data_IF_974408325718
#
_entry.id   IF_974408325718
#
_cell.length_a   1.000
_cell.length_b   1.000
_cell.length_c   1.000
_cell.angle_alpha   90.00
_cell.angle_beta   90.00
_cell.angle_gamma   90.00
#
_symmetry.space_group_name_H-M   'P 1'
#
loop_
_entity.id
_entity.type
_entity.pdbx_description
1 polymer ?
#
# COMPACT_ATOMS: atom_id res chain seq x y z
N UNK A 1 -2.42 -16.83 -25.22
CA UNK A 1 -1.86 -18.52 -24.58
C UNK A 1 -0.95 -18.26 -24.45
N UNK A 2 -0.29 -18.80 -23.16
CA UNK A 2 1.02 -18.81 -22.72
C UNK A 2 1.50 -17.59 -21.81
N UNK A 3 1.08 -17.39 -20.58
CA UNK A 3 2.01 -17.98 -19.30
C UNK A 3 3.22 -17.14 -18.75
N UNK A 4 2.89 -16.30 -18.11
CA UNK A 4 3.91 -16.25 -16.88
C UNK A 4 4.21 -16.63 -16.26
N UNK A 5 4.26 -17.88 -16.55
CA UNK A 5 4.65 -18.82 -15.77
C UNK A 5 6.10 -19.91 -16.46
N UNK A 6 6.67 -19.17 -16.08
CA UNK A 6 8.44 -19.91 -16.66
C UNK A 6 9.71 -18.91 -16.30
N UNK A 7 9.63 -18.43 -15.01
CA UNK A 7 11.14 -18.37 -14.54
C UNK A 7 11.07 -19.18 -13.18
N UNK A 8 11.64 -20.68 -13.95
CA UNK A 8 11.73 -21.61 -13.01
C UNK A 8 13.23 -21.99 -13.72
N UNK A 9 14.62 -21.59 -13.69
CA UNK A 9 15.30 -22.53 -14.46
C UNK A 9 16.23 -23.88 -13.34
N UNK A 10 15.72 -25.18 -14.05
CA UNK A 10 16.35 -26.16 -13.19
C UNK A 10 18.01 -25.89 -13.16
N UNK A 11 18.34 -25.70 -12.14
CA UNK A 11 20.36 -25.63 -13.06
C UNK A 11 20.97 -27.20 -12.04
N UNK A 12 20.85 -27.88 -13.06
CA UNK A 12 21.47 -28.97 -12.76
C UNK A 12 23.08 -28.72 -12.54
N UNK A 13 23.89 -29.23 -11.48
CA UNK A 13 25.56 -28.61 -11.46
C UNK A 13 26.23 -29.02 -12.01
N UNK A 14 27.25 -28.19 -12.06
CA UNK A 14 29.13 -28.94 -11.84
C UNK A 14 29.76 -28.24 -11.29
N UNK A 15 30.69 -28.68 -11.01
CA UNK A 15 31.34 -27.60 -9.85
C UNK A 15 32.24 -26.86 -10.27
N UNK A 16 32.75 -25.62 -10.13
CA UNK A 16 33.75 -24.90 -10.38
C UNK A 16 34.56 -24.91 -9.47
N UNK A 17 36.51 -25.09 -9.74
CA UNK A 17 37.30 -24.99 -8.80
C UNK A 17 37.54 -23.56 -8.09
N UNK A 18 37.77 -23.65 -7.01
CA UNK A 18 38.32 -22.12 -6.26
C UNK A 18 39.55 -21.87 -6.69
N UNK A 19 40.05 -20.72 -7.44
CA UNK A 19 41.24 -20.15 -7.37
C UNK A 19 41.16 -19.23 -6.87
N UNK A 20 42.27 -19.17 -5.37
CA UNK A 20 42.70 -18.06 -4.49
C UNK A 20 43.85 -16.85 -5.50
N UNK A 21 43.03 -15.94 -5.24
CA UNK A 21 44.17 -14.48 -5.83
C UNK A 21 44.83 -14.50 -4.11
N UNK A 22 46.48 -13.90 -4.37
CA UNK A 22 47.39 -13.41 -3.69
C UNK A 22 47.30 -12.24 -3.12
N UNK A 23 47.66 -11.76 -2.41
CA UNK A 23 47.90 -10.69 -1.81
C UNK A 23 48.44 -9.24 -1.87
N UNK A 24 47.99 -8.29 -0.95
CA UNK A 24 48.63 -7.05 -1.50
C UNK A 24 48.54 -6.05 -0.20
N UNK A 25 49.37 -5.57 0.30
CA UNK A 25 49.96 -4.48 1.69
C UNK A 25 48.76 -3.70 2.15
N UNK A 26 49.17 -3.81 3.37
CA UNK A 26 48.36 -2.50 4.29
C UNK A 26 49.07 -0.98 4.18
N UNK A 27 48.00 -0.15 3.98
CA UNK A 27 48.72 1.16 4.29
C UNK A 27 47.88 1.50 5.69
N UNK A 28 49.05 1.80 6.36
CA UNK A 28 48.42 2.42 8.02
C UNK A 28 48.30 3.98 7.72
N UNK A 29 47.21 4.40 8.07
CA UNK A 29 47.17 6.06 8.64
C UNK A 29 46.34 6.00 9.98
N UNK A 30 47.73 6.62 10.41
CA UNK A 30 47.38 7.32 11.76
C UNK A 30 46.11 8.24 11.90
N UNK A 31 44.98 8.26 12.69
CA UNK A 31 44.45 9.23 13.16
C UNK A 31 44.95 9.81 14.43
N UNK A 32 45.37 11.88 13.82
CA UNK A 32 45.13 12.57 15.25
C UNK A 32 43.39 12.75 15.71
N UNK A 33 44.06 12.61 17.35
CA UNK A 33 42.95 12.86 18.07
C UNK A 33 42.53 14.81 18.30
N UNK A 34 41.63 15.11 18.23
CA UNK A 34 41.40 16.62 18.50
C UNK A 34 39.79 16.56 19.48
N UNK A 35 40.33 17.16 20.79
CA UNK A 35 38.82 16.93 21.59
C UNK A 35 38.76 18.55 21.54
N UNK A 36 37.34 18.66 20.99
CA UNK A 36 36.92 19.93 21.69
C UNK A 36 35.88 19.74 22.79
N UNK A 37 35.77 20.67 24.00
CA UNK A 37 34.96 20.89 24.83
C UNK A 37 33.63 21.64 24.37
N UNK A 38 32.58 20.80 24.99
CA UNK A 38 31.09 21.51 26.01
C UNK A 38 30.58 22.97 24.86
N UNK A 39 29.36 22.75 24.62
CA UNK A 39 28.55 24.07 24.53
C UNK A 39 26.98 23.19 25.06
N UNK A 40 27.06 23.68 26.42
CA UNK A 40 24.98 23.48 27.10
C UNK A 40 24.30 23.86 26.15
N UNK A 41 23.69 23.42 25.71
CA UNK A 41 22.54 24.22 25.13
C UNK A 41 20.97 24.16 26.11
N UNK A 42 20.64 25.16 26.74
CA UNK A 42 19.37 25.49 27.47
C UNK A 42 18.07 25.19 26.94
N UNK A 43 17.52 24.21 27.57
CA UNK A 43 16.30 23.58 27.40
C UNK A 43 15.32 25.33 27.65
N UNK A 44 14.74 25.64 26.48
CA UNK A 44 13.56 26.94 26.95
C UNK A 44 12.17 25.58 26.86
N UNK A 45 12.02 25.63 27.71
CA UNK A 45 9.97 25.14 27.99
C UNK A 45 9.34 26.16 27.58
N UNK A 46 8.77 25.53 26.35
CA UNK A 46 7.36 26.29 25.88
C UNK A 46 6.54 25.83 26.61
N UNK A 47 5.64 26.86 27.24
CA UNK A 47 4.16 25.95 28.04
C UNK A 47 3.61 26.39 26.51
N UNK A 48 2.65 25.52 25.98
CA UNK A 48 1.67 26.00 25.28
C UNK A 48 0.65 25.94 25.77
N UNK A 49 -0.36 26.46 26.18
CA UNK A 49 -1.71 26.40 26.91
C UNK A 49 -2.85 25.50 25.55
N UNK A 50 -2.40 24.40 25.65
CA UNK A 50 -3.88 23.33 24.62
C UNK A 50 -5.16 23.57 24.84
N UNK A 51 -5.63 24.46 25.76
CA UNK A 51 -7.01 24.66 26.23
C UNK A 51 -8.04 25.09 25.16
N UNK A 52 -7.64 26.13 24.25
CA UNK A 52 -8.38 26.36 23.64
C UNK A 52 -8.57 26.77 22.06
N UNK A 53 -7.74 25.55 21.39
CA UNK A 53 -7.86 24.93 19.96
C UNK A 53 -8.91 23.94 19.88
N UNK A 54 -8.97 23.30 20.92
CA UNK A 54 -10.03 22.08 20.58
C UNK A 54 -11.71 22.87 20.82
N UNK A 55 -12.08 23.93 21.25
CA UNK A 55 -13.43 24.08 21.53
C UNK A 55 -13.70 24.94 20.21
N UNK A 56 -12.67 25.53 19.26
CA UNK A 56 -13.00 26.18 17.79
C UNK A 56 -13.51 24.80 17.10
N UNK A 57 -12.67 24.04 17.16
CA UNK A 57 -13.00 22.32 16.06
C UNK A 57 -14.16 22.12 16.25
N UNK A 58 -14.61 21.73 17.68
CA UNK A 58 -15.86 21.35 18.25
C UNK A 58 -16.81 22.51 17.72
N UNK A 59 -16.91 23.41 17.54
CA UNK A 59 -18.26 24.50 16.99
C UNK A 59 -18.13 24.25 15.77
N UNK A 60 -17.02 24.02 14.56
CA UNK A 60 -17.15 24.00 13.08
C UNK A 60 -17.71 22.67 12.88
N UNK A 61 -17.82 21.75 12.99
CA UNK A 61 -17.86 20.16 12.81
C UNK A 61 -19.21 19.65 12.73
N UNK A 62 -20.00 20.19 14.22
CA UNK A 62 -21.73 19.76 13.84
C UNK A 62 -21.66 18.19 14.13
N UNK A 63 -20.31 17.41 14.79
CA UNK A 63 -20.26 15.59 15.57
C UNK A 63 -20.04 16.66 16.58
N UNK A 64 -20.77 15.31 17.45
CA UNK A 64 -20.44 15.47 19.26
C UNK A 64 -19.33 14.29 19.03
N UNK A 65 -17.55 15.05 18.93
CA UNK A 65 -16.64 14.10 18.80
C UNK A 65 -16.61 13.21 20.38
N UNK A 66 -16.85 12.26 20.65
CA UNK A 66 -16.76 10.93 22.07
C UNK A 66 -15.30 10.97 22.02
N UNK A 67 -14.65 12.02 23.02
CA UNK A 67 -13.80 11.75 22.89
C UNK A 67 -13.31 10.67 23.84
N UNK A 68 -12.13 9.68 22.91
CA UNK A 68 -12.13 8.18 23.89
C UNK A 68 -10.72 8.72 24.28
N UNK A 69 -10.78 8.08 25.86
CA UNK A 69 -9.95 8.29 26.73
C UNK A 69 -8.65 6.79 26.03
N UNK A 70 -7.69 6.96 26.04
CA UNK A 70 -6.76 6.49 25.53
C UNK A 70 -7.62 4.37 25.64
N UNK A 71 -7.85 4.50 24.03
CA UNK A 71 -8.85 3.52 23.90
C UNK A 71 -7.79 2.65 22.86
N UNK A 72 -7.92 1.03 23.53
CA UNK A 72 -7.11 -0.05 23.28
C UNK A 72 -7.50 -0.03 21.36
N UNK A 73 -6.86 -0.82 20.47
CA UNK A 73 -7.20 -1.37 19.17
C UNK A 73 -8.57 -1.15 18.89
N UNK A 74 -9.47 -2.06 19.55
CA UNK A 74 -11.18 -1.45 19.44
C UNK A 74 -11.58 -0.56 19.54
N UNK A 75 -11.12 0.51 20.04
CA UNK A 75 -12.17 1.82 19.98
C UNK A 75 -11.23 2.37 18.42
N UNK A 76 -10.35 2.14 17.94
CA UNK A 76 -9.62 2.49 16.88
C UNK A 76 -10.47 2.17 15.85
N UNK A 77 -10.71 0.83 15.57
CA UNK A 77 -11.78 0.25 14.66
C UNK A 77 -12.60 0.59 14.27
N UNK A 78 -13.65 0.58 15.81
CA UNK A 78 -15.04 1.20 16.27
C UNK A 78 -14.69 3.01 15.61
N UNK A 79 -14.05 3.39 15.90
CA UNK A 79 -14.02 4.90 14.93
C UNK A 79 -13.66 5.10 13.53
N UNK A 80 -13.08 4.32 13.02
CA UNK A 80 -12.77 4.19 11.69
C UNK A 80 -13.64 3.34 10.71
N UNK A 81 -14.76 2.39 11.43
CA UNK A 81 -16.00 1.79 11.09
C UNK A 81 -17.23 3.14 10.99
N UNK A 82 -17.45 3.55 12.42
CA UNK A 82 -18.33 4.75 12.33
C UNK A 82 -17.69 5.75 11.42
N UNK A 83 -17.02 6.19 10.92
CA UNK A 83 -16.16 7.17 9.76
C UNK A 83 -16.66 6.46 9.03
N UNK A 84 -16.79 5.51 8.27
CA UNK A 84 -16.42 5.24 6.43
C UNK A 84 -17.80 4.56 6.39
N UNK A 85 -18.83 4.25 8.06
CA UNK A 85 -20.46 3.32 8.00
C UNK A 85 -21.26 4.63 8.34
N UNK A 86 -21.24 5.44 8.73
CA UNK A 86 -22.22 6.30 8.96
C UNK A 86 -21.58 7.40 8.70
N UNK A 87 -20.80 8.22 8.84
CA UNK A 87 -20.28 10.04 8.57
C UNK A 87 -20.00 10.09 6.99
N UNK A 88 -19.68 9.77 6.43
CA UNK A 88 -19.27 9.53 4.83
C UNK A 88 -20.34 8.74 4.54
N UNK A 89 -20.89 9.74 3.28
CA UNK A 89 -21.87 9.35 2.54
C UNK A 89 -21.45 9.53 0.90
N UNK A 90 -20.85 10.11 0.84
CA UNK A 90 -20.21 10.26 -0.47
C UNK A 90 -18.31 10.55 -0.81
N UNK A 91 -17.44 10.67 -1.75
CA UNK A 91 -16.45 11.01 -1.69
C UNK A 91 -16.16 12.22 -1.63
N UNK A 92 -17.52 13.24 -1.58
CA UNK A 92 -17.24 14.43 -1.84
C UNK A 92 -17.55 15.21 -0.19
N UNK A 93 -17.46 14.43 0.77
CA UNK A 93 -17.40 14.45 2.57
C UNK A 93 -16.08 14.59 2.93
N UNK A 94 -14.96 14.25 2.30
CA UNK A 94 -13.73 14.14 2.68
C UNK A 94 -13.29 15.69 2.84
N UNK A 95 -12.52 16.24 3.93
CA UNK A 95 -11.74 16.91 4.14
C UNK A 95 -10.32 17.50 3.84
N UNK A 96 -9.61 16.41 2.80
CA UNK A 96 -8.25 16.44 2.93
C UNK A 96 -8.49 15.77 1.04
N UNK A 97 -7.61 15.88 0.36
CA UNK A 97 -7.08 15.39 -0.55
C UNK A 97 -6.61 14.48 -0.99
N UNK A 98 -6.01 13.79 0.66
CA UNK A 98 -5.44 12.31 0.75
C UNK A 98 -6.18 11.37 0.16
N UNK A 99 -7.52 11.19 0.09
CA UNK A 99 -7.98 10.22 -0.75
C UNK A 99 -8.68 10.11 -1.76
N UNK A 100 -8.28 11.64 -2.66
CA UNK A 100 -9.20 11.70 -3.79
C UNK A 100 -7.73 12.62 -4.49
N UNK A 101 -6.66 11.89 -4.77
CA UNK A 101 -5.97 12.68 -5.55
C UNK A 101 -6.06 12.37 -6.96
N UNK A 102 -6.25 13.14 -7.74
CA UNK A 102 -6.48 13.16 -9.69
C UNK A 102 -5.36 12.25 -10.09
N UNK A 103 -5.71 11.22 -10.58
CA UNK A 103 -4.91 10.21 -10.87
C UNK A 103 -5.11 9.97 -12.16
N UNK A 104 -4.03 10.61 -13.33
CA UNK A 104 -3.99 10.38 -14.87
C UNK A 104 -4.31 8.44 -14.84
N UNK A 105 -5.80 7.92 -14.85
CA UNK A 105 -5.49 6.75 -15.13
C UNK A 105 -5.29 6.19 -16.48
N UNK A 106 -4.50 5.16 -16.63
CA UNK A 106 -4.49 4.23 -17.85
C UNK A 106 -5.77 4.39 -18.36
N UNK A 107 -5.81 4.23 -19.84
CA UNK A 107 -7.40 4.05 -20.24
C UNK A 107 -7.71 3.08 -20.12
N UNK A 108 -7.56 2.08 -20.41
CA UNK A 108 -7.84 0.21 -19.90
C UNK A 108 -8.70 0.41 -18.78
N UNK A 109 -7.70 1.15 -17.65
CA UNK A 109 -8.59 1.03 -16.28
C UNK A 109 -9.96 2.21 -15.99
N UNK A 110 -9.78 3.15 -16.84
CA UNK A 110 -11.12 4.36 -17.65
C UNK A 110 -12.21 3.55 -18.18
N UNK A 111 -11.71 2.52 -18.76
CA UNK A 111 -12.64 1.61 -19.89
C UNK A 111 -13.45 0.97 -18.94
N UNK A 112 -12.84 0.26 -18.03
CA UNK A 112 -13.17 -0.90 -17.37
C UNK A 112 -13.82 -0.04 -16.09
N UNK A 113 -13.75 1.15 -15.24
CA UNK A 113 -14.35 1.60 -14.50
C UNK A 113 -15.46 2.42 -14.90
N UNK A 114 -15.73 2.74 -16.22
CA UNK A 114 -16.91 3.20 -17.35
C UNK A 114 -17.78 1.88 -16.82
N UNK A 115 -17.68 0.91 -16.68
CA UNK A 115 -18.95 -0.39 -16.54
C UNK A 115 -19.27 -0.79 -15.28
N UNK A 116 -18.42 -0.25 -14.37
CA UNK A 116 -18.18 -0.75 -12.86
C UNK A 116 -19.20 0.33 -12.30
N UNK A 117 -20.33 -0.46 -11.45
CA UNK A 117 -21.90 0.09 -11.13
C UNK A 117 -21.59 1.18 -10.70
N UNK A 118 -22.17 2.43 -10.30
CA UNK A 118 -22.21 3.70 -10.25
C UNK A 118 -22.40 3.67 -8.83
N UNK A 119 -23.45 2.68 -7.99
CA UNK A 119 -23.50 2.69 -6.27
C UNK A 119 -22.20 2.19 -5.67
N UNK A 120 -21.24 1.27 -6.64
CA UNK A 120 -20.18 1.02 -5.74
C UNK A 120 -19.10 2.05 -6.14
N UNK A 121 -19.14 2.97 -7.16
CA UNK A 121 -17.98 4.15 -7.87
C UNK A 121 -18.13 5.13 -6.50
N UNK A 122 -19.76 5.94 -6.70
CA UNK A 122 -20.12 6.37 -5.35
C UNK A 122 -19.38 6.57 -3.62
N UNK A 123 -19.08 5.21 -3.61
CA UNK A 123 -18.82 4.67 -2.22
C UNK A 123 -17.31 4.29 -1.98
N UNK A 124 -16.68 4.62 -2.99
CA UNK A 124 -15.32 4.73 -3.02
C UNK A 124 -14.43 5.64 -2.17
N UNK A 125 -13.14 5.34 -1.67
CA UNK A 125 -12.45 6.10 -0.46
C UNK A 125 -11.38 5.54 -1.05
N UNK A 126 -10.36 6.28 -1.77
CA UNK A 126 -8.64 5.54 -1.69
C UNK A 126 -7.84 7.17 -2.54
N UNK A 127 -6.54 6.83 -2.16
CA UNK A 127 -5.46 8.02 -2.31
C UNK A 127 -4.62 7.23 -3.95
N UNK A 128 -5.15 6.19 -4.39
CA UNK A 128 -4.43 5.42 -5.78
C UNK A 128 -4.82 4.58 -6.57
N UNK A 129 -4.87 4.45 -7.11
CA UNK A 129 -5.09 3.38 -7.99
C UNK A 129 -4.04 1.74 -8.21
N UNK A 130 -3.54 0.97 -6.77
CA UNK A 130 -3.16 -0.01 -6.52
C UNK A 130 -3.60 -1.49 -7.21
N UNK A 131 -3.98 -1.00 -8.94
CA UNK A 131 -4.14 -2.30 -9.90
C UNK A 131 -3.21 -1.99 -10.62
N UNK A 132 -2.22 -3.28 -10.48
CA UNK A 132 -1.03 -3.67 -11.40
C UNK A 132 -1.64 -4.22 -12.59
N UNK A 133 -1.31 -3.80 -13.83
CA UNK A 133 -1.68 -4.45 -15.07
C UNK A 133 -0.85 -5.82 -15.52
N UNK A 134 -1.31 -6.79 -15.94
CA UNK A 134 -0.34 -8.15 -16.41
C UNK A 134 -1.05 -9.33 -15.58
N UNK A 135 -1.79 -9.20 -14.75
CA UNK A 135 -2.37 -10.11 -13.95
C UNK A 135 -3.47 -10.64 -14.36
N UNK A 136 -3.22 -11.28 -15.34
CA UNK A 136 -4.17 -12.03 -15.88
C UNK A 136 -4.42 -13.47 -15.44
N UNK A 137 -5.26 -14.07 -15.05
CA UNK A 137 -5.23 -15.78 -14.66
C UNK A 137 -4.94 -15.66 -12.53
N UNK A 138 -4.31 -14.73 -12.12
CA UNK A 138 -3.89 -14.66 -10.93
C UNK A 138 -5.26 -14.53 -9.79
N UNK A 139 -4.73 -15.01 -8.46
CA UNK A 139 -5.93 -15.39 -7.26
C UNK A 139 -5.35 -13.95 -6.54
N UNK A 140 -6.43 -12.77 -6.36
CA UNK A 140 -6.36 -11.24 -6.00
C UNK A 140 -7.12 -11.12 -4.67
N UNK A 141 -6.24 -10.95 -4.07
CA UNK A 141 -7.01 -10.48 -2.70
C UNK A 141 -6.85 -9.00 -2.28
N UNK A 142 -7.83 -8.02 -2.26
CA UNK A 142 -8.00 -6.47 -1.70
C UNK A 142 -8.19 -6.47 -0.16
N UNK A 143 -7.42 -5.52 0.58
CA UNK A 143 -7.29 -5.09 1.99
C UNK A 143 -8.19 -3.89 2.19
N UNK A 144 -9.37 -4.48 2.71
CA UNK A 144 -10.08 -2.78 2.80
C UNK A 144 -10.70 -2.59 1.56
N UNK A 145 -11.79 -3.75 1.19
CA UNK A 145 -12.39 -3.97 -0.33
C UNK A 145 -13.18 -2.99 -0.11
N UNK A 146 -14.28 -1.94 0.62
CA UNK A 146 -14.95 -1.34 0.72
C UNK A 146 -16.27 -1.52 -0.41
N UNK A 147 -16.59 -0.93 -1.08
CA UNK A 147 -17.74 -1.05 -1.82
C UNK A 147 -16.77 -2.26 -3.01
N UNK A 148 -16.31 -2.59 -2.92
CA UNK A 148 -15.39 -3.20 -3.93
C UNK A 148 -14.87 -2.89 -5.42
N UNK A 149 -14.83 -1.50 -5.46
CA UNK A 149 -14.61 -0.88 -6.80
C UNK A 149 -13.00 -1.37 -7.24
N UNK A 150 -11.99 -1.54 -6.63
CA UNK A 150 -10.66 -1.96 -6.70
C UNK A 150 -11.23 -3.44 -7.40
N UNK A 151 -11.93 -4.78 -6.13
CA UNK A 151 -11.96 -5.60 -7.26
C UNK A 151 -12.71 -5.65 -8.24
N UNK A 152 -13.52 -5.08 -8.37
CA UNK A 152 -14.73 -5.13 -9.59
C UNK A 152 -13.34 -4.65 -11.23
N UNK A 153 -12.58 -3.97 -10.79
CA UNK A 153 -11.45 -3.62 -11.86
C UNK A 153 -10.34 -4.88 -11.92
N UNK A 154 -10.54 -5.42 -10.37
CA UNK A 154 -9.59 -6.27 -10.83
C UNK A 154 -9.97 -8.22 -11.31
N UNK A 155 -11.28 -7.62 -11.03
CA UNK A 155 -11.85 -9.07 -11.73
C UNK A 155 -12.07 -9.04 -13.36
N UNK A 156 -12.08 -7.81 -13.85
CA UNK A 156 -12.51 -7.61 -15.09
C UNK A 156 -10.91 -7.72 -15.83
N UNK A 157 -9.53 -7.62 -14.67
CA UNK A 157 -8.20 -7.41 -15.43
C UNK A 157 -7.57 -9.21 -14.89
N UNK A 158 -8.42 -9.67 -14.30
CA UNK A 158 -7.76 -11.40 -13.62
C UNK A 158 -8.49 -12.06 -14.53
N UNK A 159 -9.59 -12.03 -15.62
CA UNK A 159 -10.01 -12.79 -16.82
C UNK A 159 -11.17 -13.68 -15.76
N UNK A 160 -11.59 -14.48 -16.56
CA UNK A 160 -12.49 -15.62 -16.29
C UNK A 160 -11.94 -16.62 -15.60
N UNK A 161 -10.46 -16.82 -15.90
CA UNK A 161 -9.74 -18.01 -14.57
C UNK A 161 -8.90 -17.53 -13.79
N UNK A 162 -8.58 -16.21 -13.42
CA UNK A 162 -8.38 -15.56 -12.43
C UNK A 162 -9.80 -15.21 -11.02
N UNK A 163 -9.08 -14.83 -10.10
CA UNK A 163 -10.33 -14.74 -8.88
C UNK A 163 -9.80 -13.64 -7.73
N UNK A 164 -10.35 -13.01 -7.64
CA UNK A 164 -10.60 -11.72 -6.50
C UNK A 164 -11.54 -11.78 -5.25
N UNK A 165 -10.70 -11.76 -4.15
CA UNK A 165 -11.27 -12.35 -3.07
C UNK A 165 -11.35 -10.62 -2.05
N UNK A 166 -12.26 -10.06 -1.77
CA UNK A 166 -12.41 -8.63 -1.19
C UNK A 166 -12.31 -9.16 0.26
N UNK A 167 -11.74 -8.06 1.42
CA UNK A 167 -12.08 -8.34 3.15
C UNK A 167 -12.28 -7.12 3.12
N UNK A 168 -13.44 -7.16 3.76
CA UNK A 168 -13.59 -5.31 4.51
C UNK A 168 -14.52 -5.88 5.79
N UNK A 169 -14.41 -5.28 6.87
CA UNK A 169 -15.05 -5.38 8.46
C UNK A 169 -16.30 -4.36 8.43
N UNK A 170 -16.73 -4.21 7.14
CA UNK A 170 -17.76 -2.88 7.97
C UNK A 170 -19.16 -3.47 6.57
N UNK A 171 -20.14 -4.23 7.19
CA UNK A 171 -21.32 -4.74 6.62
C UNK A 171 -22.24 -3.56 5.02
N UNK A 172 -22.47 -2.44 5.37
CA UNK A 172 -22.43 -2.01 4.98
C UNK A 172 -22.55 -1.40 3.49
N UNK A 173 -20.92 -1.32 3.57
CA UNK A 173 -20.08 -1.82 1.93
C UNK A 173 -20.15 -2.72 1.50
N UNK A 174 -20.07 -4.26 2.37
CA UNK A 174 -19.99 -5.61 1.89
C UNK A 174 -21.37 -5.91 1.23
N UNK A 175 -22.53 -5.39 1.43
CA UNK A 175 -23.87 -5.34 1.07
C UNK A 175 -23.99 -4.80 -0.38
N UNK A 176 -23.10 -3.57 -0.80
CA UNK A 176 -23.12 -3.08 -1.89
C UNK A 176 -22.06 -3.96 -2.80
N UNK A 177 -20.92 -4.11 -2.10
CA UNK A 177 -20.32 -5.07 -3.32
C UNK A 177 -20.80 -6.08 -3.79
N UNK A 178 -21.25 -6.95 -2.43
CA UNK A 178 -22.27 -7.75 -3.40
C UNK A 178 -23.18 -8.13 -3.77
N UNK A 179 -23.89 -6.99 -4.13
CA UNK A 179 -24.87 -6.71 -4.72
C UNK A 179 -25.34 -6.57 -6.21
N UNK A 180 -23.82 -5.99 -7.03
CA UNK A 180 -23.94 -6.24 -8.34
C UNK A 180 -23.08 -7.18 -8.87
N UNK A 181 -22.05 -8.01 -7.77
CA UNK A 181 -20.83 -8.79 -7.93
C UNK A 181 -21.11 -9.62 -9.30
N UNK A 182 -22.15 -10.56 -9.31
CA UNK A 182 -22.84 -11.79 -10.03
C UNK A 182 -22.99 -11.29 -11.61
N UNK A 183 -23.61 -9.75 -11.76
CA UNK A 183 -24.51 -9.25 -13.04
C UNK A 183 -23.18 -8.81 -13.30
N UNK A 184 -22.42 -8.15 -12.71
CA UNK A 184 -21.15 -7.95 -13.53
C UNK A 184 -20.63 -8.33 -14.02
N UNK A 185 -19.97 -9.48 -13.51
CA UNK A 185 -19.12 -10.98 -14.07
C UNK A 185 -19.81 -11.29 -15.22
N UNK A 186 -20.94 -11.30 -15.39
CA UNK A 186 -22.10 -12.38 -16.02
C UNK A 186 -22.54 -11.54 -17.05
N UNK A 187 -23.24 -10.02 -16.75
CA UNK A 187 -23.88 -9.84 -18.17
C UNK A 187 -23.14 -8.71 -18.82
N UNK A 188 -21.64 -8.02 -17.64
CA UNK A 188 -21.25 -6.40 -17.96
C UNK A 188 -19.59 -7.53 -18.81
N UNK A 189 -19.07 -8.49 -18.27
CA UNK A 189 -17.72 -8.92 -18.71
C UNK A 189 -17.90 -10.02 -19.31
N UNK A 190 -19.33 -11.11 -19.51
CA UNK A 190 -19.46 -11.80 -20.67
C UNK A 190 -18.98 -13.49 -20.02
N UNK A 191 -18.46 -14.16 -18.54
CA UNK A 191 -18.01 -14.80 -17.91
C UNK A 191 -19.36 -15.81 -17.41
N UNK A 192 -18.68 -17.22 -17.54
CA UNK A 192 -20.03 -18.02 -17.20
C UNK A 192 -19.52 -18.10 -15.70
N UNK A 193 -19.24 -17.59 -14.49
CA UNK A 193 -19.75 -17.37 -13.18
C UNK A 193 -18.89 -16.27 -12.72
N UNK A 194 -19.64 -15.84 -11.29
CA UNK A 194 -18.50 -14.44 -10.97
C UNK A 194 -17.15 -15.27 -10.48
N UNK A 195 -16.12 -14.31 -10.45
CA UNK A 195 -15.05 -14.73 -10.18
C UNK A 195 -14.87 -13.93 -9.52
N UNK A 196 -15.42 -13.02 -8.40
CA UNK A 196 -15.19 -11.97 -7.20
C UNK A 196 -15.45 -12.92 -6.34
N UNK A 197 -15.48 -12.59 -4.82
CA UNK A 197 -16.31 -13.21 -3.15
C UNK A 197 -15.79 -11.87 -2.49
N UNK A 198 -16.76 -11.68 -1.62
CA UNK A 198 -16.68 -10.44 -0.34
C UNK A 198 -16.88 -11.13 0.71
N UNK A 199 -15.63 -10.97 1.86
CA UNK A 199 -15.71 -11.63 3.57
C UNK A 199 -15.54 -10.59 4.30
N UNK A 200 -16.60 -10.75 5.67
CA UNK A 200 -16.39 -10.26 6.59
C UNK A 200 -15.13 -10.47 7.39
N UNK A 201 -14.11 -9.05 7.95
CA UNK A 201 -12.83 -9.74 8.79
C UNK A 201 -12.59 -8.58 8.76
N UNK A 202 -11.25 -8.11 9.47
CA UNK A 202 -10.07 -7.47 9.75
C UNK A 202 -8.89 -7.96 9.01
N UNK A 203 -8.48 -6.88 8.49
CA UNK A 203 -6.89 -7.15 7.39
C UNK A 203 -5.92 -7.12 8.19
N UNK A 204 -5.81 -7.69 9.76
CA UNK A 204 -5.07 -7.54 10.79
C UNK A 204 -5.24 -8.99 10.99
N UNK A 205 -5.88 -10.04 11.20
CA UNK A 205 -6.48 -11.87 10.99
C UNK A 205 -7.44 -12.20 9.89
N UNK A 206 -6.66 -12.04 8.73
CA UNK A 206 -7.16 -12.60 7.55
C UNK A 206 -7.80 -14.47 7.68
N UNK A 207 -6.67 -15.02 8.45
CA UNK A 207 -7.25 -16.02 8.96
C UNK A 207 -8.44 -16.38 9.35
N UNK A 208 -9.14 -15.23 10.11
CA UNK A 208 -10.38 -15.45 11.07
C UNK A 208 -10.93 -15.33 9.65
N UNK A 209 -10.96 -14.77 8.38
CA UNK A 209 -11.88 -14.19 7.37
C UNK A 209 -11.77 -15.65 6.56
N UNK A 210 -11.30 -16.31 6.25
CA UNK A 210 -10.98 -17.51 6.14
C UNK A 210 -10.05 -17.60 4.69
N UNK A 211 -9.04 -16.80 5.04
CA UNK A 211 -8.14 -16.66 3.93
C UNK A 211 -6.87 -17.68 4.22
N UNK A 212 -6.35 -18.38 3.21
CA UNK A 212 -5.59 -19.29 3.63
C UNK A 212 -4.28 -18.99 3.45
N UNK A 213 -3.09 -19.97 3.97
CA UNK A 213 -1.52 -19.40 3.80
C UNK A 213 -1.35 -19.89 2.41
N UNK A 214 -0.60 -18.88 2.09
CA UNK A 214 -0.01 -18.69 0.09
C UNK A 214 -0.88 -19.16 -0.56
N UNK A 215 -1.97 -18.15 -0.96
CA UNK A 215 -3.40 -18.65 -1.64
C UNK A 215 -3.50 -17.95 -2.30
N UNK A 216 -2.66 -16.46 -2.58
CA UNK A 216 -2.71 -15.22 -2.89
C UNK A 216 -1.71 -14.92 -3.87
N UNK A 217 -1.76 -14.59 -5.32
CA UNK A 217 -0.65 -14.72 -6.08
C UNK A 217 -0.28 -12.54 -6.29
N UNK A 218 -1.42 -12.39 -5.88
CA UNK A 218 -1.61 -11.03 -5.91
C UNK A 218 -2.27 -10.22 -4.44
N UNK A 219 -2.08 -9.22 -3.71
CA UNK A 219 -2.58 -8.41 -3.12
C UNK A 219 -2.62 -7.13 -3.21
N UNK A 220 -4.00 -6.46 -3.30
CA UNK A 220 -3.58 -5.00 -3.23
C UNK A 220 -4.42 -4.23 -1.83
N UNK A 221 -4.39 -2.87 -2.06
CA UNK A 221 -5.07 -2.20 -0.84
C UNK A 221 -4.63 -0.70 -1.51
N UNK A 222 -5.72 0.10 -1.07
CA UNK A 222 -5.95 1.47 -0.96
C UNK A 222 -6.29 2.27 0.33
N UNK A 223 -5.59 3.14 1.00
CA UNK A 223 -5.87 3.52 1.87
C UNK A 223 -6.21 3.12 3.43
N UNK A 224 -5.94 2.17 3.28
CA UNK A 224 -6.43 1.04 4.09
C UNK A 224 -5.78 0.60 5.28
N UNK A 225 -4.40 0.12 5.31
CA UNK A 225 -2.80 0.14 6.12
C UNK A 225 -2.86 0.91 7.16
N UNK A 226 -2.88 2.51 6.78
CA UNK A 226 -3.15 3.11 7.92
C UNK A 226 -3.74 3.29 8.78
N UNK A 227 -5.18 3.01 8.35
CA UNK A 227 -6.37 2.94 9.49
C UNK A 227 -6.16 1.95 10.85
N UNK A 228 -5.33 0.56 9.98
CA UNK A 228 -5.19 -0.52 10.94
C UNK A 228 -4.45 0.33 12.34
N UNK A 229 -4.71 -0.17 13.41
CA UNK A 229 -4.05 -0.01 14.46
C UNK A 229 -2.85 -1.00 14.89
N UNK A 230 -2.99 -2.34 14.08
CA UNK A 230 -1.87 -2.94 14.23
C UNK A 230 -1.01 -3.18 12.54
N UNK A 231 -0.48 -2.35 12.21
CA UNK A 231 0.24 -2.93 11.47
C UNK A 231 1.33 -4.12 11.33
N UNK A 232 1.95 -3.91 12.35
CA UNK A 232 2.63 -5.27 11.77
C UNK A 232 2.08 -6.58 11.79
N UNK A 233 0.88 -6.64 12.33
CA UNK A 233 -0.31 -7.53 12.10
C UNK A 233 -0.34 -7.14 10.54
N UNK A 234 -1.15 -6.40 10.22
CA UNK A 234 -1.34 -6.86 8.79
C UNK A 234 -0.21 -7.20 7.59
N UNK A 235 1.18 -6.47 8.04
CA UNK A 235 2.32 -7.03 7.38
C UNK A 235 2.28 -8.50 7.37
N UNK A 236 2.23 -9.32 8.33
CA UNK A 236 2.48 -10.32 8.46
C UNK A 236 1.52 -11.17 8.12
N UNK A 237 0.12 -11.11 8.06
CA UNK A 237 -0.77 -11.63 7.13
C UNK A 237 -0.78 -11.50 5.83
N UNK A 238 -0.52 -10.57 5.21
CA UNK A 238 -0.09 -10.29 3.92
C UNK A 238 0.84 -11.13 4.03
N UNK A 239 2.30 -11.07 4.28
CA UNK A 239 3.27 -12.27 4.19
C UNK A 239 3.02 -13.65 3.79
N UNK A 240 1.88 -14.13 5.15
CA UNK A 240 1.37 -15.37 5.69
C UNK A 240 0.66 -15.47 4.20
N UNK A 241 0.17 -14.97 3.35
CA UNK A 241 -1.15 -15.43 2.71
C UNK A 241 -0.51 -15.43 1.09
N UNK A 242 0.59 -14.42 1.05
CA UNK A 242 0.96 -14.40 -0.32
C UNK A 242 1.81 -16.06 -0.53
N UNK A 243 1.77 -16.09 -1.85
CA UNK A 243 2.31 -17.51 -2.54
C UNK A 243 3.90 -16.91 -2.97
N UNK A 244 4.81 -17.57 -2.57
CA UNK A 244 6.69 -17.26 -2.81
C UNK A 244 6.46 -16.53 -4.20
N UNK A 245 6.83 -15.80 -4.21
CA UNK A 245 6.59 -14.85 -5.73
C UNK A 245 5.88 -14.11 -5.78
N UNK A 246 4.89 -14.07 -5.25
CA UNK A 246 3.58 -13.25 -5.00
C UNK A 246 4.24 -11.67 -4.54
N UNK A 247 3.07 -11.12 -4.69
CA UNK A 247 3.23 -9.18 -4.22
C UNK A 247 2.31 -8.48 -3.87
N UNK A 248 2.62 -8.14 -3.04
CA UNK A 248 1.36 -7.01 -2.05
C UNK A 248 1.71 -5.46 -3.03
N UNK A 249 0.87 -5.09 -3.50
CA UNK A 249 0.94 -3.57 -4.26
C UNK A 249 -0.15 -3.20 -3.80
N UNK A 250 0.19 -1.63 -3.39
CA UNK A 250 -0.94 -0.70 -2.72
C UNK A 250 -0.59 0.31 -2.28
N UNK A 251 -1.51 1.56 -2.26
CA UNK A 251 -1.14 2.88 -2.46
C UNK A 251 -1.40 2.86 -0.81
N UNK A 252 -0.90 4.13 -0.42
CA UNK A 252 -0.91 4.22 1.82
C UNK A 252 -0.30 6.09 1.96
N UNK A 253 -0.69 6.48 2.54
CA UNK A 253 -0.19 8.05 3.17
C UNK A 253 1.28 7.71 4.01
N UNK A 254 1.72 8.45 3.77
CA UNK A 254 2.98 8.55 4.28
C UNK A 254 3.60 9.80 5.08
N UNK A 255 4.37 9.75 6.12
CA UNK A 255 4.77 11.13 6.40
C UNK A 255 6.41 11.27 6.83
N UNK A 256 7.09 12.39 6.53
CA UNK A 256 8.36 13.04 6.04
C UNK A 256 8.72 12.61 7.78
N UNK A 257 8.20 12.42 9.01
CA UNK A 257 8.38 12.35 10.13
C UNK A 257 7.52 11.17 11.10
N UNK A 258 8.19 11.40 12.47
CA UNK A 258 7.43 10.39 13.11
C UNK A 258 6.22 11.20 13.88
N UNK A 259 4.93 11.08 13.46
CA UNK A 259 3.93 12.04 14.45
C UNK A 259 3.51 12.06 15.85
N UNK A 260 3.42 13.00 16.37
CA UNK A 260 3.34 13.05 18.29
C UNK A 260 1.96 12.07 18.28
N UNK A 261 1.23 11.83 19.68
CA UNK A 261 0.63 10.73 19.88
C UNK A 261 -0.96 11.45 19.65
N UNK A 262 -0.64 12.90 19.93
CA UNK A 262 -2.05 13.69 20.40
C UNK A 262 -2.34 13.86 18.48
N UNK A 263 -1.75 14.28 17.61
CA UNK A 263 -1.90 14.19 16.07
C UNK A 263 -2.29 12.70 15.58
N UNK A 264 -1.65 11.85 15.84
CA UNK A 264 -2.41 10.18 15.41
C UNK A 264 -3.58 9.88 16.19
N UNK A 265 -3.64 10.44 17.77
CA UNK A 265 -5.44 10.14 17.97
C UNK A 265 -6.17 11.07 17.32
N UNK A 266 -6.13 12.36 16.48
CA UNK A 266 -7.11 13.01 16.30
C UNK A 266 -8.16 12.27 15.32
N UNK A 267 -9.18 12.57 15.42
CA UNK A 267 -10.08 11.74 14.97
C UNK A 267 -10.82 11.79 13.73
N UNK A 268 -10.31 12.93 13.10
CA UNK A 268 -10.41 13.69 11.37
C UNK A 268 -9.37 13.00 10.82
N UNK A 269 -8.10 13.89 11.49
CA UNK A 269 -7.04 12.97 10.74
C UNK A 269 -6.93 11.63 10.64
N UNK A 270 -7.40 10.91 11.52
CA UNK A 270 -7.27 9.34 11.40
C UNK A 270 -8.05 8.89 10.43
N UNK A 271 -9.37 9.10 10.42
CA UNK A 271 -10.49 9.04 9.58
C UNK A 271 -9.71 9.26 7.83
N UNK A 272 -9.10 10.44 8.17
CA UNK A 272 -8.48 11.28 6.44
C UNK A 272 -7.40 10.09 6.24
N UNK A 273 -6.56 9.43 7.06
CA UNK A 273 -5.33 8.75 6.99
C UNK A 273 -4.09 9.59 7.20
N UNK A 274 -3.94 10.29 7.93
CA UNK A 274 -3.64 11.45 8.14
C UNK A 274 -2.47 10.65 9.54
N UNK A 275 -3.72 10.84 10.73
CA UNK A 275 -3.09 10.36 11.59
C UNK A 275 -2.73 8.95 11.89
N UNK A 276 -3.03 8.08 10.94
CA UNK A 276 -2.20 6.78 10.81
C UNK A 276 -1.31 6.43 10.22
N UNK A 277 -0.34 7.47 9.08
CA UNK A 277 0.19 8.07 8.60
C UNK A 277 1.92 7.67 9.25
N UNK A 278 2.47 6.73 8.95
CA UNK A 278 3.41 5.87 9.10
C UNK A 278 4.84 6.82 8.87
N UNK A 279 6.12 7.37 9.60
CA UNK A 279 7.31 7.39 9.08
C UNK A 279 7.95 6.78 7.83
N UNK A 280 8.09 7.63 6.78
CA UNK A 280 8.58 6.70 5.67
C UNK A 280 9.62 5.73 6.15
N UNK A 281 10.57 5.92 7.01
CA UNK A 281 11.80 5.21 7.10
C UNK A 281 11.11 3.98 8.16
N UNK A 282 10.12 4.39 8.63
CA UNK A 282 9.92 3.08 10.25
C UNK A 282 9.25 1.99 9.16
N UNK A 283 8.20 2.46 8.28
CA UNK A 283 7.61 1.17 7.61
C UNK A 283 8.15 0.65 7.05
N UNK A 284 9.47 1.07 6.12
CA UNK A 284 10.44 0.05 5.89
C UNK A 284 11.31 -0.74 6.04
N UNK A 285 11.43 0.00 7.35
CA UNK A 285 12.02 -1.36 8.61
C UNK A 285 10.87 -2.50 9.27
N UNK A 286 10.00 -1.93 9.28
CA UNK A 286 8.42 -2.88 9.35
C UNK A 286 9.04 -3.68 8.04
N UNK A 287 8.92 -3.19 6.94
CA UNK A 287 8.55 -4.63 5.81
C UNK A 287 9.74 -5.42 6.00
N UNK A 288 11.17 -4.97 6.12
CA UNK A 288 12.69 -5.37 5.65
C UNK A 288 12.08 -7.30 7.56
N UNK A 289 11.26 -6.21 8.53
CA UNK A 289 11.23 -6.95 9.18
C UNK A 289 10.64 -7.95 9.41
N UNK A 290 9.17 -8.19 8.63
CA UNK A 290 8.39 -8.66 8.09
C UNK A 290 8.85 -10.05 6.93
N UNK A 291 9.76 -9.82 6.29
CA UNK A 291 10.28 -10.91 5.48
C UNK A 291 10.33 -9.93 3.87
N UNK A 292 9.70 -8.67 3.48
CA UNK A 292 9.54 -8.14 2.59
C UNK A 292 10.96 -7.01 2.72
N UNK A 293 12.32 -7.66 2.08
CA UNK A 293 13.69 -7.34 1.95
C UNK A 293 13.87 -5.77 1.53
N UNK A 294 12.95 -5.68 -0.13
CA UNK A 294 12.67 -4.46 -0.94
C UNK A 294 12.13 -4.30 -1.32
N UNK A 295 11.11 -3.06 -0.60
CA UNK A 295 10.07 -2.24 -0.33
C UNK A 295 10.31 -1.46 -1.53
N UNK A 296 9.63 -1.21 -3.07
CA UNK A 296 10.24 -0.75 -4.27
C UNK A 296 8.60 0.18 -3.87
N UNK A 297 9.32 1.59 -4.54
CA UNK A 297 8.11 2.46 -4.62
C UNK A 297 8.29 2.41 -6.10
N UNK A 298 6.94 2.91 -6.59
CA UNK A 298 6.46 3.03 -7.98
C UNK A 298 6.42 4.43 -8.39
N UNK A 299 5.24 5.18 -7.86
CA UNK A 299 5.48 6.65 -7.59
C UNK A 299 5.07 6.96 -6.16
N UNK A 300 4.95 8.62 -6.34
CA UNK A 300 4.55 8.83 -5.37
C UNK A 300 4.71 10.76 -5.05
N UNK A 301 3.63 11.58 -4.66
CA UNK A 301 3.32 12.76 -4.71
C UNK A 301 2.98 13.00 -3.60
N UNK A 302 3.22 14.68 -3.08
CA UNK A 302 3.30 15.23 -1.54
C UNK A 302 1.42 15.63 -2.14
N UNK A 303 0.84 15.21 -1.05
CA UNK A 303 -0.14 15.61 0.09
C UNK A 303 -0.33 17.05 0.68
N UNK A 304 -0.81 17.52 -0.31
CA UNK A 304 -1.87 19.02 -0.14
C UNK A 304 -2.64 19.24 1.57
N UNK A 305 -2.80 19.71 2.45
CA UNK A 305 -3.71 20.16 3.56
C UNK A 305 -4.24 21.07 3.27
N UNK A 306 -5.36 21.35 2.50
CA UNK A 306 -6.13 22.47 2.56
C UNK A 306 -6.36 22.99 3.71
N UNK A 307 -7.11 22.39 4.37
CA UNK A 307 -7.73 23.51 5.79
C UNK A 307 -6.67 23.91 6.93
N UNK A 308 -6.64 25.20 6.86
CA UNK A 308 -6.08 25.77 7.36
C UNK A 308 -5.62 25.61 9.00
N UNK A 309 -6.56 25.13 9.79
CA UNK A 309 -6.37 24.53 11.29
C UNK A 309 -5.94 23.60 11.42
N UNK A 310 -6.55 22.40 10.20
CA UNK A 310 -5.25 21.04 10.45
C UNK A 310 -3.72 21.26 10.15
N UNK A 311 -3.44 22.48 8.96
CA UNK A 311 -2.41 22.23 8.79
C UNK A 311 -1.59 23.15 9.51
N UNK A 312 -1.94 24.07 10.39
CA UNK A 312 -1.41 24.93 12.05
C UNK A 312 -1.56 23.56 13.15
N UNK A 313 -1.99 22.78 13.44
CA UNK A 313 -2.15 21.26 14.05
C UNK A 313 -0.71 20.50 13.77
N UNK A 314 -0.63 20.11 12.20
CA UNK A 314 0.18 19.39 12.05
C UNK A 314 1.35 20.15 11.59
N UNK A 315 1.66 21.26 11.14
CA UNK A 315 3.34 21.82 11.54
C UNK A 315 3.55 21.83 10.57
N UNK A 316 4.95 21.72 10.23
CA UNK A 316 6.12 21.17 9.27
C UNK A 316 6.03 20.08 8.69
N UNK A 317 4.93 18.76 8.85
CA UNK A 317 4.98 17.88 8.84
C UNK A 317 4.42 17.31 7.09
N UNK A 318 5.48 16.89 6.53
CA UNK A 318 4.74 16.40 5.16
C UNK A 318 4.21 15.26 4.99
N UNK A 319 3.09 15.05 4.12
CA UNK A 319 2.57 13.96 3.76
C UNK A 319 2.89 13.58 1.96
N UNK A 320 2.85 12.15 1.91
CA UNK A 320 2.86 11.81 0.68
C UNK A 320 1.92 10.64 0.74
N UNK A 321 1.32 10.76 -0.78
CA UNK A 321 0.50 9.11 -1.21
C UNK A 321 1.96 8.28 -1.61
N UNK A 322 2.29 7.42 -1.27
CA UNK A 322 3.23 6.56 -2.05
C UNK A 322 2.02 4.84 -2.57
N UNK A 323 2.73 4.98 -4.13
CA UNK A 323 2.47 3.44 -4.36
C UNK A 323 3.34 2.37 -3.57
N UNK A 324 3.79 1.18 -3.23
CA UNK A 324 4.70 0.37 -2.93
C UNK A 324 4.15 -0.56 -3.39
N UNK A 325 5.36 -1.64 -4.12
CA UNK A 325 6.00 -2.91 -4.37
C UNK A 325 6.64 -3.68 -3.25
N UNK A 326 5.84 -4.54 -2.72
CA UNK A 326 6.50 -5.56 -1.92
C UNK A 326 6.45 -6.80 -1.99
N UNK A 327 7.72 -7.68 -2.32
CA UNK A 327 7.47 -8.64 -3.03
C UNK A 327 8.09 -10.23 -1.90
N UNK A 328 7.42 -10.80 -2.25
CA UNK A 328 7.52 -12.77 -1.08
C UNK A 328 8.48 -13.15 -1.78
N UNK A 329 9.71 -12.82 -2.15
CA UNK A 329 10.92 -13.61 -2.43
C UNK A 329 11.71 -14.00 -1.70
N UNK A 330 11.86 -15.07 -0.96
CA UNK A 330 12.91 -15.16 0.64
C UNK A 330 13.86 -15.43 -0.07
N UNK A 331 15.02 -15.25 0.33
CA UNK A 331 16.11 -15.63 0.18
C UNK A 331 16.62 -14.90 -1.11
N UNK A 332 15.67 -14.42 -1.86
CA UNK A 332 15.93 -14.25 -3.42
C UNK A 332 16.23 -12.75 -3.88
N UNK A 333 16.12 -11.70 -2.95
CA UNK A 333 16.22 -10.48 -3.21
C UNK A 333 16.74 -9.84 -2.44
N UNK A 334 17.87 -9.07 -3.07
CA UNK A 334 19.01 -8.22 -2.70
C UNK A 334 18.56 -6.74 -2.08
N UNK A 335 19.29 -6.21 -0.78
CA UNK A 335 18.54 -5.28 -0.07
C UNK A 335 19.38 -3.94 -1.06
N UNK A 336 20.40 -4.02 -1.85
CA UNK A 336 21.04 -2.97 -2.71
C UNK A 336 21.05 -3.68 -4.31
N UNK A 337 21.41 -2.66 -4.97
CA UNK A 337 21.59 -2.92 -6.75
C UNK A 337 22.56 -3.49 -6.35
N UNK A 338 23.14 -4.43 -6.99
CA UNK A 338 24.37 -5.03 -7.66
C UNK A 338 24.43 -5.33 -8.97
N UNK A 339 25.99 -5.06 -9.88
CA UNK A 339 25.69 -5.71 -11.14
C UNK A 339 26.66 -7.21 -11.30
N UNK A 340 26.19 -7.77 -11.09
CA UNK A 340 27.06 -9.42 -12.21
C UNK A 340 26.69 -9.81 -12.88
N UNK A 341 26.31 -8.75 -14.04
CA UNK A 341 26.67 -8.85 -15.53
C UNK A 341 25.04 -9.48 -16.16
N UNK A 342 23.95 -9.66 -15.19
CA UNK A 342 22.91 -10.42 -15.96
C UNK A 342 22.04 -8.90 -16.02
N UNK A 343 21.24 -9.31 -17.42
CA UNK A 343 19.93 -8.44 -17.94
C UNK A 343 19.06 -9.27 -18.45
N UNK A 344 17.92 -8.37 -18.39
CA UNK A 344 16.68 -8.78 -18.70
C UNK A 344 16.39 -8.30 -19.97
N UNK A 345 15.26 -8.45 -20.90
CA UNK A 345 15.01 -7.91 -21.93
C UNK A 345 13.20 -8.57 -21.79
N UNK A 346 12.57 -6.83 -22.03
CA UNK A 346 11.27 -7.08 -22.23
C UNK A 346 10.78 -7.22 -23.67
N UNK A 347 10.07 -8.12 -23.75
CA UNK A 347 9.30 -8.80 -24.92
C UNK A 347 8.16 -7.59 -25.43
N UNK A 348 7.26 -6.67 -24.47
CA UNK A 348 6.62 -5.95 -25.10
C UNK A 348 4.92 -6.45 -25.02
N UNK A 349 4.96 -7.58 -23.82
CA UNK A 349 4.08 -8.73 -23.67
C UNK A 349 2.93 -8.53 -22.73
N UNK A 350 3.09 -7.34 -21.73
CA UNK A 350 2.16 -6.68 -21.03
C UNK A 350 1.63 -5.98 -21.71
N UNK A 351 -0.16 -6.30 -21.36
CA UNK A 351 -0.85 -5.44 -22.17
C UNK A 351 -1.12 -4.10 -21.75
N UNK A 352 -0.94 -3.04 -22.67
CA UNK A 352 -1.17 -1.71 -22.46
C UNK A 352 0.36 -1.08 -22.14
N UNK A 353 1.26 -1.85 -22.24
CA UNK A 353 3.08 -1.82 -22.32
C UNK A 353 3.42 -1.94 -23.33
N UNK A 354 3.33 -1.57 -24.89
CA UNK A 354 4.01 -2.77 -25.55
C UNK A 354 5.11 -2.04 -25.97
N UNK A 355 5.76 -0.96 -25.64
CA UNK A 355 7.00 -0.30 -25.93
C UNK A 355 7.79 -0.60 -24.74
N UNK A 356 7.53 -0.74 -23.55
CA UNK A 356 8.45 -0.20 -22.11
C UNK A 356 7.76 -1.06 -20.65
N UNK A 357 8.13 -1.15 -19.69
CA UNK A 357 7.19 -1.75 -18.81
C UNK A 357 8.21 -0.65 -17.08
N UNK A 358 7.50 -0.45 -16.81
CA UNK A 358 7.93 0.43 -15.40
C UNK A 358 7.84 -0.63 -14.16
N UNK A 359 9.01 -1.60 -13.33
CA UNK A 359 9.17 -1.86 -12.27
C UNK A 359 8.78 -1.35 -11.17
N UNK A 360 9.76 -0.01 -10.75
CA UNK A 360 9.63 0.70 -9.89
C UNK A 360 9.77 2.30 -10.16
N UNK A 361 10.19 3.24 -10.01
CA UNK A 361 10.28 4.30 -10.03
C UNK A 361 11.56 5.23 -10.70
N UNK A 362 12.15 4.03 -10.91
CA UNK A 362 13.62 4.02 -11.57
C UNK A 362 13.92 2.98 -12.77
N UNK A 363 13.52 1.70 -12.41
CA UNK A 363 13.71 0.92 -13.54
C UNK A 363 12.67 0.56 -14.22
N UNK A 364 13.01 1.34 -15.00
CA UNK A 364 12.13 1.31 -16.96
C UNK A 364 12.83 0.60 -17.45
N UNK A 365 12.06 -0.61 -18.10
CA UNK A 365 12.56 -1.80 -19.15
C UNK A 365 12.21 -1.26 -20.25
N UNK A 366 12.88 -1.21 -21.42
CA UNK A 366 12.02 -0.81 -22.88
C UNK A 366 12.63 -2.14 -23.82
N UNK A 367 11.39 -2.26 -24.38
CA UNK A 367 11.59 -3.57 -25.40
C UNK A 367 12.45 -3.33 -26.07
N UNK A 368 12.79 -4.93 -26.04
CA UNK A 368 13.94 -5.28 -27.05
C UNK A 368 15.59 -4.97 -26.74
N UNK A 369 15.51 -4.35 -25.58
CA UNK A 369 16.88 -3.39 -25.01
C UNK A 369 17.05 -4.22 -23.58
N UNK A 370 18.26 -4.91 -23.41
CA UNK A 370 19.27 -4.99 -22.40
C UNK A 370 19.39 -4.35 -21.46
N UNK A 371 18.10 -4.84 -20.40
CA UNK A 371 17.96 -3.93 -19.05
C UNK A 371 19.20 -4.48 -17.78
N UNK A 372 20.07 -4.13 -17.54
CA UNK A 372 20.93 -4.66 -16.18
C UNK A 372 20.26 -4.99 -15.07
N UNK A 373 20.12 -5.94 -14.45
CA UNK A 373 19.66 -6.53 -12.81
C UNK A 373 20.42 -7.29 -12.54
N UNK A 374 19.96 -6.63 -10.85
CA UNK A 374 20.48 -7.78 -9.39
C UNK A 374 20.29 -9.23 -9.89
N UNK A 375 20.61 -10.00 -8.65
CA UNK A 375 20.49 -11.28 -8.81
C UNK A 375 19.17 -11.86 -8.61
#
# INVERSE_FOLDING_TARGET
MTAMAALAPTLRGAPLALATPRGTRALSRKASSSVRKGSRRAHVAVAADAGSASSALDTLMGAKIIATDGGGDDSVRSSVQQYYGETLKTSDDLKTSACCTPYDLPKKIRDILSNVPDEVKAKYYGCGSPTPQGIDGLRVLDLGSGSGRDCYVAAALVGASGAVTGVDMTDGQLDVANKHAESYCVDVLGYESQNMTFKKGTIEDLKAAGVKDATQDLIISNCVVNLSPDKPAVLSEAWRVLADGGEFYFSDVYCDRRLPEDIRAHPVLLGECLGGAMYVEDFRRLCVRTGFTDPRVLEGHEIEVLDPALRELLGEAKFYSITYRLFKCPGRLESICEDYGQYVVYKGTIDGHPHAYSLDDHHRIEKNKPFLVCG
#
